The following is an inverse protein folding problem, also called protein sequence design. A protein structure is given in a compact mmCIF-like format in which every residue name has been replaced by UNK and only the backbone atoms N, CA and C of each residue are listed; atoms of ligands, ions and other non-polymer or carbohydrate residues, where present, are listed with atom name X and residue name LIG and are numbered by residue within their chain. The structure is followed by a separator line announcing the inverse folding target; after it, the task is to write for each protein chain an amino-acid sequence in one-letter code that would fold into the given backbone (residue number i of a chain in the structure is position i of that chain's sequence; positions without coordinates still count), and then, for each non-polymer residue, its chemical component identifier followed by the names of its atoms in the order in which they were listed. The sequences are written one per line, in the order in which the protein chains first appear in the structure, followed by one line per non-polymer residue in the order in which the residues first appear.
data_IF_411651393201
#
_entry.id   IF_411651393201
#
_cell.length_a   1.000
_cell.length_b   1.000
_cell.length_c   1.000
_cell.angle_alpha   90.00
_cell.angle_beta   90.00
_cell.angle_gamma   90.00
#
_symmetry.space_group_name_H-M   'P 1'
#
loop_
_entity.id
_entity.type
_entity.pdbx_description
1 polymer ?
#
# COMPACT_ATOMS: atom_id res chain seq x y z
N UNK A 1 42.00 -12.52 -34.63
CA UNK A 1 40.15 -12.50 -34.08
C UNK A 1 39.88 -12.49 -32.51
N UNK A 2 40.68 -13.45 -31.59
CA UNK A 2 40.54 -13.76 -30.35
C UNK A 2 40.87 -12.45 -29.65
N UNK A 3 41.62 -11.70 -30.26
CA UNK A 3 42.46 -10.68 -29.18
C UNK A 3 41.25 -9.40 -29.37
N UNK A 4 39.94 -9.24 -30.52
CA UNK A 4 39.57 -8.65 -30.44
C UNK A 4 37.88 -8.53 -29.67
N UNK A 5 37.35 -10.14 -29.53
CA UNK A 5 36.60 -10.15 -28.99
C UNK A 5 36.93 -9.94 -27.26
N UNK A 6 38.06 -10.35 -27.18
CA UNK A 6 38.83 -10.43 -25.40
C UNK A 6 38.72 -8.40 -25.33
N UNK A 7 39.10 -7.82 -25.98
CA UNK A 7 39.04 -6.43 -25.92
C UNK A 7 37.72 -6.05 -25.78
N UNK A 8 36.26 -6.35 -26.39
CA UNK A 8 35.88 -5.64 -26.79
C UNK A 8 34.93 -6.38 -25.21
N UNK A 9 34.84 -7.33 -24.81
CA UNK A 9 34.63 -8.27 -23.25
C UNK A 9 34.48 -7.64 -22.37
N UNK A 10 35.86 -6.89 -22.64
CA UNK A 10 36.61 -6.21 -21.25
C UNK A 10 36.26 -4.56 -21.00
N UNK A 11 35.88 -4.33 -22.30
CA UNK A 11 35.43 -2.61 -22.61
C UNK A 11 33.95 -3.09 -22.02
N UNK A 12 33.38 -3.93 -22.33
CA UNK A 12 31.82 -4.32 -21.65
C UNK A 12 31.89 -4.37 -20.30
N UNK A 13 32.45 -5.33 -19.59
CA UNK A 13 32.66 -5.43 -18.33
C UNK A 13 32.89 -4.27 -17.47
N UNK A 14 33.95 -3.08 -18.32
CA UNK A 14 34.30 -2.06 -17.45
C UNK A 14 33.04 -1.02 -17.94
N UNK A 15 32.47 -0.90 -18.77
CA UNK A 15 31.41 -0.50 -18.69
C UNK A 15 30.42 -0.52 -18.05
N UNK A 16 30.07 -2.18 -17.84
CA UNK A 16 29.18 -2.51 -16.86
C UNK A 16 29.41 -2.19 -15.39
N UNK A 17 30.44 -2.12 -14.85
CA UNK A 17 31.47 -1.86 -13.80
C UNK A 17 31.16 -0.53 -13.55
N UNK A 18 31.39 0.11 -14.55
CA UNK A 18 30.67 2.04 -14.08
C UNK A 18 29.78 2.30 -14.37
N UNK A 19 28.55 1.47 -14.62
CA UNK A 19 27.32 1.78 -14.42
C UNK A 19 26.67 1.17 -12.99
N UNK A 20 27.82 -0.11 -12.59
CA UNK A 20 26.86 -0.10 -11.12
C UNK A 20 27.39 0.86 -10.14
N UNK A 21 28.89 1.13 -10.34
CA UNK A 21 29.48 2.30 -9.76
C UNK A 21 28.49 3.60 -9.50
N UNK A 22 27.89 3.82 -10.61
CA UNK A 22 26.85 5.13 -10.85
C UNK A 22 25.93 4.89 -10.04
N UNK A 23 25.02 3.96 -10.48
CA UNK A 23 23.84 3.08 -9.61
C UNK A 23 23.97 2.88 -7.82
N UNK A 24 25.04 2.70 -7.64
CA UNK A 24 25.77 2.79 -6.24
C UNK A 24 25.82 3.83 -5.69
N UNK A 25 26.54 4.75 -6.20
CA UNK A 25 26.67 6.39 -5.95
C UNK A 25 25.12 6.84 -5.49
N UNK A 26 24.51 7.06 -6.85
CA UNK A 26 23.62 7.47 -6.74
C UNK A 26 22.49 6.88 -6.05
N UNK A 27 22.44 5.58 -5.47
CA UNK A 27 21.90 4.95 -4.04
C UNK A 27 22.53 5.84 -2.78
N UNK A 28 23.56 5.61 -2.60
CA UNK A 28 24.17 6.22 -1.16
C UNK A 28 23.69 7.43 -1.22
N UNK A 29 23.52 8.45 -2.55
CA UNK A 29 22.99 9.97 -2.19
C UNK A 29 21.73 10.01 -2.10
N UNK A 30 20.70 9.50 -2.28
CA UNK A 30 19.40 9.14 -2.23
C UNK A 30 19.41 8.42 -0.89
N UNK A 31 20.09 7.63 -0.53
CA UNK A 31 19.61 6.95 0.84
C UNK A 31 19.81 8.31 2.06
N UNK A 32 21.29 8.73 2.07
CA UNK A 32 21.36 9.87 2.68
C UNK A 32 20.42 11.18 2.92
N UNK A 33 19.71 11.59 1.79
CA UNK A 33 19.16 12.06 1.57
C UNK A 33 17.61 11.74 2.00
N UNK A 34 17.38 10.83 2.00
CA UNK A 34 16.22 9.84 2.76
C UNK A 34 16.15 9.91 4.07
N UNK A 35 17.36 9.41 5.11
CA UNK A 35 17.80 9.25 6.25
C UNK A 35 17.84 10.48 6.63
N UNK A 36 18.54 11.47 5.92
CA UNK A 36 18.11 12.98 6.67
C UNK A 36 17.04 13.76 6.89
N UNK A 37 15.77 13.26 5.66
CA UNK A 37 14.47 13.68 5.69
C UNK A 37 14.08 12.80 6.59
N UNK A 38 13.61 11.70 6.91
CA UNK A 38 13.39 10.97 7.76
C UNK A 38 13.61 11.34 9.40
N UNK A 39 14.81 11.21 9.47
CA UNK A 39 15.31 12.21 11.04
C UNK A 39 14.82 13.17 11.42
N UNK A 40 14.15 14.34 10.27
CA UNK A 40 13.82 15.67 10.85
C UNK A 40 12.04 15.45 11.14
N UNK A 41 11.94 14.12 10.59
CA UNK A 41 10.44 13.87 12.10
C UNK A 41 10.26 13.30 12.70
N UNK A 42 10.95 12.97 13.39
CA UNK A 42 11.53 11.87 14.78
C UNK A 42 11.38 12.99 15.86
N UNK A 43 11.55 14.60 16.03
CA UNK A 43 11.45 15.05 17.47
C UNK A 43 10.06 15.70 17.10
N UNK A 44 9.30 15.38 16.68
CA UNK A 44 7.64 15.67 16.68
C UNK A 44 7.04 14.16 16.90
N UNK A 45 7.36 13.42 16.15
CA UNK A 45 6.75 12.20 16.30
C UNK A 45 7.31 10.55 15.98
N UNK A 46 8.14 10.66 17.32
CA UNK A 46 8.81 9.53 17.33
C UNK A 46 7.85 7.63 16.59
N UNK A 47 8.91 7.28 16.09
CA UNK A 47 8.45 6.17 15.88
C UNK A 47 7.78 5.09 16.63
N UNK A 48 8.78 5.12 18.31
CA UNK A 48 8.34 4.43 19.00
C UNK A 48 7.07 5.23 19.66
N UNK A 49 6.38 5.92 19.68
CA UNK A 49 5.29 6.81 20.65
C UNK A 49 4.11 6.70 19.36
N UNK A 50 4.12 6.05 17.99
CA UNK A 50 3.36 6.26 16.81
C UNK A 50 1.84 5.76 17.29
N UNK A 51 2.16 4.50 17.92
CA UNK A 51 0.58 3.89 17.87
C UNK A 51 0.37 4.60 19.32
N UNK A 52 0.69 4.58 20.43
CA UNK A 52 0.25 5.02 21.33
C UNK A 52 -0.54 6.85 21.28
N UNK A 53 0.04 7.59 20.51
CA UNK A 53 -0.07 8.65 19.75
C UNK A 53 -1.56 8.68 19.13
N UNK A 54 -1.41 7.92 18.13
CA UNK A 54 -2.80 7.57 17.37
C UNK A 54 -3.94 6.74 17.69
N UNK A 55 -3.66 5.74 18.76
CA UNK A 55 -4.85 5.33 19.32
C UNK A 55 -5.41 6.21 20.46
N UNK A 56 -4.99 6.72 20.65
CA UNK A 56 -5.49 7.90 21.40
C UNK A 56 -6.52 8.78 20.72
N UNK A 57 -6.49 9.22 19.75
CA UNK A 57 -7.63 10.07 18.96
C UNK A 57 -8.85 9.40 19.13
N UNK A 58 -9.50 10.53 19.07
CA UNK A 58 -10.97 10.53 19.11
C UNK A 58 -11.54 9.49 17.65
N UNK A 59 -12.23 7.93 17.81
CA UNK A 59 -12.80 7.39 16.36
C UNK A 59 -11.66 6.25 15.83
N UNK A 60 -10.56 6.72 16.85
CA UNK A 60 -9.48 5.11 16.67
C UNK A 60 -10.40 3.99 16.48
N UNK A 61 -9.94 3.08 14.99
CA UNK A 61 -10.79 1.84 15.26
C UNK A 61 -9.76 0.37 15.28
N UNK A 62 -9.93 -0.12 16.65
CA UNK A 62 -8.92 -1.17 16.40
C UNK A 62 -9.25 -2.76 15.32
N UNK A 63 -8.50 -3.69 15.83
CA UNK A 63 -8.67 -4.91 14.47
C UNK A 63 -9.82 -5.78 14.96
N UNK A 64 -10.89 -5.30 16.32
CA UNK A 64 -11.69 -6.13 16.84
C UNK A 64 -13.01 -5.71 16.39
N UNK A 65 -12.97 -4.23 15.88
CA UNK A 65 -14.40 -3.69 15.46
C UNK A 65 -14.63 -3.53 13.98
N UNK A 66 -13.14 -4.39 13.63
CA UNK A 66 -13.32 -4.39 11.82
C UNK A 66 -13.74 -5.55 11.56
N UNK A 67 -14.58 -6.20 10.69
CA UNK A 67 -15.05 -7.21 10.27
C UNK A 67 -13.54 -7.94 9.27
N UNK A 68 -13.07 -9.60 9.67
CA UNK A 68 -12.27 -10.21 8.95
C UNK A 68 -12.04 -9.96 7.63
N UNK A 69 -13.05 -9.89 6.97
CA UNK A 69 -13.29 -9.93 5.59
C UNK A 69 -12.52 -8.58 5.27
N UNK A 70 -12.62 -7.42 5.96
CA UNK A 70 -12.04 -6.02 5.35
C UNK A 70 -10.42 -6.39 5.45
N UNK A 71 -9.74 -7.07 6.55
CA UNK A 71 -8.51 -7.36 7.13
C UNK A 71 -8.36 -8.11 5.77
N UNK A 72 -8.92 -8.84 5.50
CA UNK A 72 -8.32 -10.37 4.52
C UNK A 72 -7.96 -9.39 3.12
N UNK A 73 -9.36 -8.68 2.59
CA UNK A 73 -9.35 -7.62 1.54
C UNK A 73 -8.14 -6.58 1.15
N UNK A 74 -7.79 -6.15 2.50
CA UNK A 74 -6.36 -5.33 2.65
C UNK A 74 -5.39 -5.80 2.47
N UNK A 75 -4.75 -6.81 3.00
CA UNK A 75 -3.94 -7.63 2.82
C UNK A 75 -3.74 -8.26 1.68
N UNK A 76 -4.69 -8.69 1.17
CA UNK A 76 -4.61 -9.41 -0.11
C UNK A 76 -4.46 -8.66 -0.69
N UNK A 77 -5.02 -7.36 -1.29
CA UNK A 77 -4.68 -6.83 -2.46
C UNK A 77 -3.83 -5.19 -2.39
N UNK A 78 -3.54 -4.87 -0.79
CA UNK A 78 -2.08 -4.48 -0.90
C UNK A 78 -1.08 -4.27 -0.21
N UNK A 79 -1.10 -6.11 0.46
CA UNK A 79 0.27 -6.38 0.97
C UNK A 79 0.20 -7.98 1.38
N UNK A 80 0.17 -8.66 0.23
CA UNK A 80 -0.08 -10.14 0.48
C UNK A 80 0.67 -11.14 1.25
N UNK A 81 1.91 -10.19 1.99
CA UNK A 81 2.86 -10.93 2.41
C UNK A 81 3.27 -9.94 3.39
N UNK A 82 2.32 -9.41 4.07
CA UNK A 82 2.80 -8.16 5.43
C UNK A 82 2.91 -9.01 6.50
N UNK A 83 2.76 -10.15 6.61
CA UNK A 83 2.73 -11.20 8.04
C UNK A 83 4.25 -11.61 7.93
N UNK A 84 4.49 -11.23 6.80
CA UNK A 84 6.42 -12.26 6.36
C UNK A 84 7.50 -10.96 6.00
N UNK A 85 7.06 -9.96 6.09
CA UNK A 85 8.34 -8.84 6.38
C UNK A 85 8.17 -8.16 6.96
N UNK A 86 9.67 -7.26 7.39
CA UNK A 86 9.86 -6.33 8.37
C UNK A 86 9.58 -5.05 8.16
N UNK A 87 8.56 -3.89 7.31
CA UNK A 87 8.55 -2.93 6.46
C UNK A 87 8.76 -3.18 4.87
N UNK A 88 9.43 -4.02 4.76
CA UNK A 88 10.23 -4.28 3.31
C UNK A 88 9.90 -5.53 2.25
N UNK A 89 9.19 -5.23 1.78
CA UNK A 89 9.09 -7.51 0.57
C UNK A 89 10.03 -7.08 -0.23
N UNK A 90 11.28 -7.18 -0.40
CA UNK A 90 12.14 -7.40 -1.46
C UNK A 90 11.16 -8.41 -2.53
N UNK A 91 10.39 -9.31 -2.32
CA UNK A 91 9.81 -10.29 -3.27
C UNK A 91 8.86 -9.39 -3.96
N UNK A 92 8.00 -8.92 -3.54
CA UNK A 92 7.13 -8.08 -4.37
C UNK A 92 7.60 -6.70 -4.54
N UNK A 93 8.94 -6.05 -4.50
CA UNK A 93 9.65 -5.52 -5.38
C UNK A 93 9.96 -6.04 -6.71
N UNK A 94 11.09 -7.10 -6.36
CA UNK A 94 11.02 -8.13 -7.69
C UNK A 94 9.98 -8.59 -8.76
N UNK A 95 8.67 -8.84 -8.27
CA UNK A 95 7.58 -8.78 -8.71
C UNK A 95 7.26 -7.89 -9.49
N UNK A 96 7.13 -6.53 -8.36
CA UNK A 96 6.79 -5.84 -9.41
C UNK A 96 7.49 -5.27 -10.79
N UNK A 97 8.67 -5.14 -10.38
CA UNK A 97 9.24 -4.32 -11.58
C UNK A 97 9.87 -5.86 -12.64
N UNK A 98 9.35 -7.10 -12.41
CA UNK A 98 8.97 -7.94 -13.29
C UNK A 98 7.54 -7.62 -14.30
N UNK A 99 6.72 -7.28 -13.55
CA UNK A 99 5.45 -7.59 -14.36
C UNK A 99 5.56 -5.95 -15.25
N UNK A 100 5.83 -5.19 -14.84
CA UNK A 100 6.63 -3.42 -15.03
C UNK A 100 7.22 -3.54 -16.15
N UNK A 101 8.38 -4.23 -16.64
CA UNK A 101 8.68 -4.72 -17.47
C UNK A 101 8.29 -5.49 -18.42
N UNK A 102 7.19 -6.64 -18.03
CA UNK A 102 6.73 -7.19 -19.15
C UNK A 102 5.21 -6.68 -19.76
N UNK A 103 4.49 -5.78 -19.35
CA UNK A 103 3.62 -5.11 -19.39
C UNK A 103 4.01 -3.46 -19.93
N UNK A 104 5.45 -3.20 -19.94
CA UNK A 104 5.46 -2.05 -20.63
C UNK A 104 4.24 -1.11 -19.89
N UNK A 105 3.99 -1.24 -18.09
CA UNK A 105 3.12 -0.47 -17.71
C UNK A 105 3.81 -0.45 -15.99
N UNK A 106 3.40 0.81 -15.26
CA UNK A 106 3.90 1.06 -13.72
C UNK A 106 2.39 0.41 -13.12
N UNK A 107 1.79 -1.05 -13.27
CA UNK A 107 0.85 -1.40 -12.75
C UNK A 107 0.89 -1.66 -11.74
N UNK A 108 1.67 -2.64 -11.00
CA UNK A 108 2.05 -3.03 -9.88
C UNK A 108 2.58 -1.83 -8.49
N UNK A 109 2.11 -1.79 -7.19
CA UNK A 109 2.83 -1.38 -6.02
C UNK A 109 3.49 -2.51 -5.90
N UNK A 110 5.22 -2.18 -5.67
CA UNK A 110 5.30 -2.99 -4.40
C UNK A 110 5.96 -2.13 -3.14
N UNK A 111 4.67 -1.31 -2.90
CA UNK A 111 5.34 -0.40 -1.61
C UNK A 111 4.31 -1.01 -0.61
N UNK A 112 4.88 -1.63 0.60
CA UNK A 112 4.10 -2.52 1.54
C UNK A 112 3.14 -1.79 2.44
N UNK A 113 2.01 -1.78 3.08
CA UNK A 113 1.05 -1.33 4.17
C UNK A 113 1.96 -0.63 5.14
N UNK A 114 3.37 -0.81 5.44
CA UNK A 114 4.08 -0.27 6.65
C UNK A 114 4.47 1.08 6.01
N UNK A 115 5.17 0.95 4.75
CA UNK A 115 5.65 2.00 3.51
C UNK A 115 4.67 3.09 3.51
N UNK A 116 2.77 2.34 3.01
CA UNK A 116 2.15 3.78 3.00
C UNK A 116 1.53 4.52 3.74
N UNK A 117 1.75 3.57 5.55
CA UNK A 117 1.42 3.96 6.47
C UNK A 117 2.63 5.22 6.82
N UNK A 118 3.80 4.98 6.78
CA UNK A 118 4.98 5.83 6.77
C UNK A 118 4.84 7.30 5.53
N UNK A 119 4.08 7.03 5.02
CA UNK A 119 3.73 8.21 3.66
C UNK A 119 2.72 9.13 4.35
N UNK A 120 1.67 8.50 4.54
CA UNK A 120 0.57 9.26 5.06
C UNK A 120 1.24 9.67 6.61
N UNK A 121 1.55 9.49 7.27
CA UNK A 121 1.97 9.83 8.69
C UNK A 121 3.20 10.66 8.62
N UNK A 122 4.30 10.63 7.84
CA UNK A 122 5.51 11.53 8.05
C UNK A 122 5.91 11.91 6.81
N UNK A 123 5.36 12.30 5.46
CA UNK A 123 5.62 12.76 4.50
C UNK A 123 4.29 13.77 3.99
N UNK A 124 5.16 14.54 2.91
CA UNK A 124 3.30 15.41 1.99
C UNK A 124 3.73 14.62 1.01
N UNK A 125 3.10 14.93 0.21
CA UNK A 125 2.28 14.39 -1.00
C UNK A 125 3.49 14.58 -2.12
N UNK A 126 3.82 15.57 -1.76
CA UNK A 126 5.67 15.82 -2.90
C UNK A 126 6.19 14.87 -3.31
N UNK A 127 6.41 14.53 -4.74
CA UNK A 127 7.00 13.40 -5.11
C UNK A 127 8.62 13.76 -5.47
N UNK A 128 9.18 13.47 -4.79
CA UNK A 128 10.72 13.08 -5.08
C UNK A 128 11.18 11.86 -4.35
N UNK A 129 12.22 11.66 -4.79
CA UNK A 129 13.01 10.14 -4.68
C UNK A 129 13.47 9.69 -3.32
N UNK A 130 14.09 11.26 -2.78
CA UNK A 130 14.71 11.03 -1.53
C UNK A 130 13.95 10.84 -0.62
N UNK A 131 11.82 11.25 -1.04
CA UNK A 131 11.12 10.58 -0.02
C UNK A 131 11.29 8.96 0.40
N UNK A 132 11.41 8.29 -1.27
CA UNK A 132 10.90 7.43 -1.42
C UNK A 132 12.01 6.23 -0.45
N UNK A 133 13.00 6.63 -0.54
CA UNK A 133 14.04 6.69 0.62
C UNK A 133 14.17 6.71 1.74
N UNK A 134 13.13 8.20 2.45
CA UNK A 134 13.22 7.70 3.83
C UNK A 134 11.31 7.44 4.71
N UNK A 135 10.53 6.79 3.21
CA UNK A 135 9.40 6.04 3.33
C UNK A 135 10.40 4.17 4.12
N UNK A 136 11.39 4.43 3.02
CA UNK A 136 12.39 2.87 3.99
C UNK A 136 12.40 3.29 5.40
N UNK A 137 13.47 4.16 5.41
CA UNK A 137 14.01 4.06 7.11
C UNK A 137 12.19 4.07 7.87
N UNK A 138 11.50 5.12 7.35
CA UNK A 138 10.30 4.80 8.50
C UNK A 138 10.06 3.66 9.02
N UNK A 139 9.37 3.03 7.74
CA UNK A 139 8.49 1.93 7.91
C UNK A 139 9.18 0.50 8.31
N UNK A 140 10.48 0.61 8.64
CA UNK A 140 12.00 -0.34 9.04
C UNK A 140 12.18 -0.27 10.77
N UNK A 141 11.72 0.94 11.05
CA UNK A 141 11.44 1.61 12.06
C UNK A 141 10.39 1.43 13.05
N UNK A 142 9.24 1.75 12.27
CA UNK A 142 8.00 1.22 12.58
C UNK A 142 7.62 -0.20 13.00
N UNK A 143 8.09 -1.01 12.05
CA UNK A 143 8.18 -2.54 12.43
C UNK A 143 8.93 -2.70 13.65
N UNK A 144 10.29 -2.09 13.87
CA UNK A 144 10.77 -2.49 15.02
C UNK A 144 9.96 -1.85 16.56
N UNK A 145 9.12 -1.23 16.52
CA UNK A 145 8.58 -0.67 17.66
C UNK A 145 6.67 -1.05 17.79
N UNK A 146 6.33 -1.17 16.29
CA UNK A 146 4.83 -1.58 16.58
C UNK A 146 4.60 -3.31 15.99
N UNK A 147 3.18 -3.75 16.80
CA UNK A 147 3.13 -5.45 15.68
C UNK A 147 2.19 -5.28 14.80
N UNK A 148 2.39 -6.32 13.93
CA UNK A 148 1.72 -5.60 12.78
C UNK A 148 -0.35 -5.92 12.51
N UNK A 149 -0.38 -5.81 13.81
CA UNK A 149 -1.90 -5.50 14.11
C UNK A 149 -1.93 -4.09 14.55
N UNK A 150 -0.99 -3.66 15.30
CA UNK A 150 -1.11 -1.76 15.26
C UNK A 150 -0.58 -1.68 14.66
N UNK A 151 0.19 -1.57 13.38
CA UNK A 151 0.51 -1.14 12.24
C UNK A 151 -0.69 -1.33 11.04
N UNK A 152 -1.55 -2.45 10.96
CA UNK A 152 -2.60 -1.98 10.42
C UNK A 152 -3.88 -1.30 10.92
N UNK A 153 -3.71 -1.66 12.20
CA UNK A 153 -4.61 -0.13 12.68
C UNK A 153 -4.18 1.40 12.60
N UNK A 154 -3.19 1.08 12.74
CA UNK A 154 -2.70 2.85 12.25
C UNK A 154 -2.83 3.04 10.96
N UNK A 155 -2.54 1.72 9.93
CA UNK A 155 -3.22 2.16 8.78
C UNK A 155 -3.98 2.58 8.16
N UNK A 156 -5.49 1.77 8.47
CA UNK A 156 -7.05 1.54 8.32
C UNK A 156 -7.51 3.18 8.97
N UNK A 157 -7.02 3.30 9.86
CA UNK A 157 -7.25 5.12 10.92
C UNK A 157 -6.79 6.10 10.35
N UNK A 158 -5.80 5.99 9.54
CA UNK A 158 -4.54 7.39 8.59
C UNK A 158 -4.97 7.38 6.85
N UNK A 159 -5.62 6.00 6.09
CA UNK A 159 -5.45 6.41 5.05
C UNK A 159 -6.85 7.34 4.53
N UNK A 160 -6.34 7.30 3.18
CA UNK A 160 -7.80 8.24 2.68
C UNK A 160 -8.38 7.19 1.47
N UNK A 161 -10.08 7.47 2.44
CA UNK A 161 -10.81 6.68 1.24
C UNK A 161 -11.32 7.41 -0.07
N UNK A 162 -11.21 8.59 -0.40
CA UNK A 162 -11.73 9.34 -1.17
C UNK A 162 -13.36 10.45 -0.38
N UNK A 163 -13.70 11.11 -1.12
CA UNK A 163 -14.48 12.02 -0.88
C UNK A 163 -14.92 12.81 0.16
N UNK A 164 -12.91 12.86 0.82
CA UNK A 164 -12.95 13.92 2.49
C UNK A 164 -13.17 13.03 4.00
N UNK A 165 -12.77 11.80 3.11
CA UNK A 165 -13.14 10.27 4.56
C UNK A 165 -11.71 10.01 4.57
N UNK A 166 -11.02 10.39 5.88
CA UNK A 166 -9.87 9.93 5.99
C UNK A 166 -10.03 8.89 7.43
N UNK A 167 -9.55 7.19 7.68
CA UNK A 167 -9.68 6.46 7.95
C UNK A 167 -11.03 5.46 8.07
N UNK A 168 -10.99 4.16 7.98
CA UNK A 168 -12.31 3.22 8.33
C UNK A 168 -13.55 4.01 8.78
N UNK A 169 -13.49 4.36 9.90
CA UNK A 169 -14.58 5.44 10.49
C UNK A 169 -15.42 6.03 9.71
N UNK A 170 -14.39 6.88 9.13
CA UNK A 170 -15.29 7.92 8.35
C UNK A 170 -15.83 7.71 7.26
N UNK A 171 -15.12 6.74 6.46
CA UNK A 171 -15.41 6.07 5.08
C UNK A 171 -16.35 4.98 5.60
N UNK A 172 -16.88 4.17 6.58
CA UNK A 172 -17.74 3.40 6.72
C UNK A 172 -19.12 4.33 6.82
N UNK A 173 -19.18 5.40 7.32
CA UNK A 173 -20.48 6.23 7.98
C UNK A 173 -19.94 6.98 6.74
N UNK A 174 -19.17 7.65 6.38
CA UNK A 174 -19.67 8.23 4.45
C UNK A 174 -20.04 7.61 3.76
N UNK A 175 -19.81 6.36 3.17
CA UNK A 175 -20.73 5.76 2.06
C UNK A 175 -21.80 5.11 2.47
N UNK A 176 -21.92 4.30 3.47
CA UNK A 176 -22.51 3.26 4.03
C UNK A 176 -23.64 3.96 5.45
N UNK A 177 -22.89 5.06 5.90
CA UNK A 177 -24.48 5.32 7.26
C UNK A 177 -23.67 4.42 7.93
N UNK A 178 -22.75 3.86 8.35
CA UNK A 178 -22.38 2.86 9.39
C UNK A 178 -21.63 2.53 9.93
N UNK A 179 -21.18 2.35 11.63
CA UNK A 179 -20.12 1.53 11.85
C UNK A 179 -18.96 0.97 11.35
N UNK A 180 -17.65 0.72 11.31
CA UNK A 180 -16.57 -0.31 10.76
C UNK A 180 -17.48 -1.79 11.09
N UNK A 181 -17.65 -1.76 11.72
CA UNK A 181 -18.58 -3.17 12.66
C UNK A 181 -19.44 -3.81 12.21
N UNK A 182 -20.45 -3.21 11.39
CA UNK A 182 -22.14 -2.78 10.66
C UNK A 182 -21.11 -3.57 9.12
N UNK A 183 -20.18 -3.11 8.73
CA UNK A 183 -19.92 -3.28 7.48
C UNK A 183 -20.21 -4.61 6.76
N UNK A 184 -20.87 -4.86 5.71
CA UNK A 184 -21.19 -5.83 5.06
C UNK A 184 -19.73 -6.64 3.97
N UNK A 185 -19.48 -8.07 3.60
CA UNK A 185 -18.35 -8.46 3.16
C UNK A 185 -18.92 -7.66 1.70
N UNK A 186 -19.57 -7.36 0.98
CA UNK A 186 -19.48 -6.64 0.13
C UNK A 186 -19.32 -5.15 0.48
N UNK A 187 -19.46 -4.14 1.07
CA UNK A 187 -18.90 -3.04 1.75
C UNK A 187 -17.75 -2.87 2.27
N UNK A 188 -16.84 -4.58 2.91
CA UNK A 188 -15.65 -4.32 3.07
C UNK A 188 -14.71 -4.52 1.75
N UNK A 189 -15.18 -5.03 0.98
CA UNK A 189 -14.25 -5.28 -0.54
C UNK A 189 -14.34 -4.15 -0.83
N UNK A 190 -15.36 -3.49 -1.55
CA UNK A 190 -15.44 -1.99 -1.77
C UNK A 190 -14.42 -1.11 -1.28
N UNK A 191 -14.41 -0.68 -0.37
CA UNK A 191 -13.78 -0.16 0.81
C UNK A 191 -12.04 -0.30 0.75
N UNK A 192 -12.18 -1.62 0.31
CA UNK A 192 -10.64 -2.22 0.32
C UNK A 192 -9.91 -1.99 -1.05
N UNK A 193 -10.69 -1.83 -2.00
CA UNK A 193 -10.37 -0.92 -3.28
C UNK A 193 -9.86 0.31 -3.16
N UNK A 194 -10.30 1.17 -2.31
CA UNK A 194 -10.11 2.87 -2.79
C UNK A 194 -8.88 3.14 -2.40
N UNK A 195 -8.24 2.87 -1.67
CA UNK A 195 -7.08 3.93 -1.49
C UNK A 195 -5.59 3.75 -2.43
N UNK A 196 -6.21 2.89 -3.55
CA UNK A 196 -5.31 3.07 -3.96
C UNK A 196 -5.22 4.05 -5.11
N UNK A 197 -6.18 4.37 -5.27
CA UNK A 197 -6.09 5.89 -6.15
C UNK A 197 -7.85 6.14 -5.92
N UNK A 198 -8.15 6.96 -4.19
CA UNK A 198 -9.57 7.48 -3.62
C UNK A 198 -10.50 8.75 -4.34
N UNK A 199 -9.64 9.37 -5.04
CA UNK A 199 -10.47 10.24 -5.82
C UNK A 199 -11.09 9.71 -7.65
N UNK A 200 -10.30 9.02 -7.81
CA UNK A 200 -10.91 8.09 -9.13
C UNK A 200 -11.81 6.95 -8.60
N UNK A 201 -11.56 6.19 -7.62
CA UNK A 201 -12.12 4.72 -7.34
C UNK A 201 -13.62 5.47 -6.07
N UNK A 202 -13.87 6.41 -6.10
CA UNK A 202 -15.04 7.03 -5.15
C UNK A 202 -16.03 6.61 -6.10
N UNK A 203 -16.90 5.79 -5.36
CA UNK A 203 -18.24 5.07 -5.51
C UNK A 203 -18.95 6.25 -5.70
N UNK A 204 -19.26 7.53 -5.43
CA UNK A 204 -20.12 9.18 -5.78
C UNK A 204 -19.68 9.70 -6.97
N UNK A 205 -18.16 9.25 -7.13
CA UNK A 205 -17.61 10.05 -8.90
C UNK A 205 -17.91 8.86 -10.02
N UNK A 206 -17.34 7.76 -9.31
CA UNK A 206 -16.72 6.82 -10.50
C UNK A 206 -17.35 5.51 -10.30
N UNK A 207 -18.95 4.93 -9.72
CA UNK A 207 -19.48 3.82 -9.56
C UNK A 207 -18.79 2.48 -10.57
N UNK A 208 -18.24 2.99 -11.93
CA UNK A 208 -17.80 2.02 -12.68
C UNK A 208 -16.98 1.57 -12.04
N UNK A 209 -15.44 2.67 -12.01
CA UNK A 209 -14.34 2.29 -11.74
C UNK A 209 -14.16 1.83 -10.31
N UNK A 210 -15.25 1.92 -9.25
CA UNK A 210 -15.41 1.36 -7.61
C UNK A 210 -15.17 -0.40 -8.15
N UNK A 211 -16.23 -0.42 -8.97
CA UNK A 211 -16.55 -1.92 -9.13
C UNK A 211 -16.01 -2.58 -9.93
N UNK A 212 -15.38 -1.52 -11.04
CA UNK A 212 -13.70 -2.76 -11.60
C UNK A 212 -12.42 -2.65 -10.94
N UNK A 213 -12.34 -1.96 -9.90
CA UNK A 213 -11.25 -2.10 -8.18
C UNK A 213 -11.66 -3.10 -7.23
N UNK A 214 -13.09 -3.55 -7.50
CA UNK A 214 -13.65 -4.33 -6.14
C UNK A 214 -13.55 -5.77 -6.98
N UNK A 215 -13.53 -5.86 -8.08
CA UNK A 215 -12.92 -7.14 -8.49
C UNK A 215 -11.68 -7.45 -9.01
N UNK A 216 -10.71 -6.75 -8.81
CA UNK A 216 -9.16 -7.01 -8.39
C UNK A 216 -9.20 -7.53 -7.23
N UNK A 217 -9.59 -6.30 -5.82
CA UNK A 217 -9.76 -7.01 -4.75
C UNK A 217 -9.95 -8.37 -4.74
N UNK A 218 -11.19 -8.87 -5.65
CA UNK A 218 -11.57 -10.00 -5.70
C UNK A 218 -10.72 -11.40 -5.97
N UNK A 219 -10.39 -10.78 -6.91
CA UNK A 219 -9.49 -11.74 -7.55
C UNK A 219 -8.32 -11.91 -6.86
N UNK A 220 -7.67 -10.80 -6.47
CA UNK A 220 -6.33 -11.00 -5.24
C UNK A 220 -6.75 -12.13 -4.02
N UNK A 221 -8.14 -11.79 -3.33
CA UNK A 221 -8.31 -12.39 -2.23
C UNK A 221 -8.52 -13.89 -2.62
N UNK A 222 -8.81 -14.32 -3.72
CA UNK A 222 -8.77 -15.79 -4.45
C UNK A 222 -7.80 -16.56 -4.37
N UNK A 223 -6.99 -15.47 -5.03
CA UNK A 223 -5.45 -15.93 -5.62
C UNK A 223 -4.35 -15.67 -3.89
N UNK A 224 -4.79 -14.91 -2.57
CA UNK A 224 -4.38 -15.37 -1.43
C UNK A 224 -5.11 -16.75 -1.13
N UNK A 225 -5.84 -17.16 -1.43
CA UNK A 225 -7.19 -18.33 -0.64
C UNK A 225 -7.89 -17.71 0.50
N UNK A 226 -8.22 -16.38 0.66
CA UNK A 226 -9.41 -16.30 1.57
C UNK A 226 -10.34 -16.23 0.75
N UNK A 227 -10.72 -16.08 -0.26
CA UNK A 227 -11.60 -16.63 -0.86
C UNK A 227 -12.22 -17.89 -2.18
N UNK A 228 -13.11 -18.52 -2.30
CA UNK A 228 -13.02 -19.47 -3.44
C UNK A 228 -13.58 -18.36 -4.94
N UNK A 229 -13.79 -19.09 -5.92
CA UNK A 229 -14.06 -18.37 -7.11
C UNK A 229 -15.73 -18.25 -6.74
N UNK A 230 -16.24 -19.09 -6.76
CA UNK A 230 -17.73 -19.51 -6.19
C UNK A 230 -18.16 -18.06 -5.36
N UNK A 231 -17.43 -17.80 -4.01
CA UNK A 231 -18.13 -16.44 -3.31
C UNK A 231 -17.33 -15.35 -3.69
N UNK A 232 -16.16 -15.54 -4.15
CA UNK A 232 -16.07 -14.05 -5.39
C UNK A 232 -17.16 -13.90 -6.37
N UNK A 233 -17.60 -14.56 -6.69
CA UNK A 233 -18.78 -13.99 -7.49
C UNK A 233 -20.03 -13.90 -7.05
N UNK A 234 -20.28 -14.02 -6.32
CA UNK A 234 -21.12 -13.95 -5.34
C UNK A 234 -21.59 -12.57 -4.46
N UNK A 235 -20.11 -12.15 -4.32
CA UNK A 235 -19.69 -11.20 -3.34
C UNK A 235 -19.70 -10.06 -4.59
N UNK A 236 -19.20 -10.29 -5.85
CA UNK A 236 -19.40 -9.25 -6.95
C UNK A 236 -20.86 -8.80 -7.40
N UNK A 237 -21.69 -9.96 -7.60
CA UNK A 237 -22.49 -9.62 -7.88
C UNK A 237 -23.38 -8.66 -6.07
N UNK A 238 -23.20 -8.86 -5.18
CA UNK A 238 -23.81 -8.28 -4.10
C UNK A 238 -23.13 -6.55 -3.94
N UNK A 239 -21.96 -6.52 -4.72
CA UNK A 239 -21.12 -5.47 -4.52
C UNK A 239 -22.12 -4.65 -6.01
N UNK A 240 -22.18 -5.12 -7.22
CA UNK A 240 -22.57 -4.45 -8.04
C UNK A 240 -24.14 -3.88 -7.44
N UNK A 241 -24.92 -4.20 -6.39
CA UNK A 241 -26.16 -4.32 -6.21
C UNK A 241 -25.81 -3.23 -5.01
N UNK A 242 -25.02 -2.90 -4.29
CA UNK A 242 -25.02 -1.48 -3.31
C UNK A 242 -25.70 -0.39 -3.87
N UNK A 243 -26.51 -0.12 -3.24
CA UNK A 243 -27.07 1.50 -3.04
C UNK A 243 -26.43 2.66 -3.61
N UNK A 244 -24.53 2.84 -3.10
CA UNK A 244 -23.60 3.85 -3.30
C UNK A 244 -23.30 3.77 -4.62
N UNK A 245 -23.38 2.75 -4.96
CA UNK A 245 -23.03 2.59 -6.87
C UNK A 245 -24.71 2.83 -7.49
N UNK A 246 -25.44 2.92 -7.20
CA UNK A 246 -26.77 3.38 -8.21
C UNK A 246 -26.83 4.62 -8.16
N UNK A 247 -26.48 5.52 -7.35
CA UNK A 247 -26.62 6.91 -7.27
C UNK A 247 -25.92 7.54 -7.99
N UNK A 248 -26.14 7.60 -9.38
CA UNK A 248 -25.50 8.36 -10.61
C UNK A 248 -26.73 10.13 -10.72
#
# INVERSE_FOLDING_TARGET
MRTLKDLLKRLLCWALLLVLLVLAAAGAVLGAQGWKLYRGTQPELPAAQLYETLSARPGFTTCDAIPQTYIDAVIAVEDSRFELHHGVDPVAIVRALWTDLRTRSLAEGGSTLTQQLAKNIYFTQEKHFARKAAELFAALDIEKHCSKQQIFEMYVNTIYFGSGCYGIAEAAEGYFGKTPAELTSAECVLLAGLPNAPSAYSPHSSPELALKRSQVVLDRMVSCKKLTKTQARELQDEIAALPVLART
#
